data_IF_533769428615
#
_entry.id   IF_533769428615
#
_cell.length_a   1.000
_cell.length_b   1.000
_cell.length_c   1.000
_cell.angle_alpha   90.00
_cell.angle_beta   90.00
_cell.angle_gamma   90.00
#
_symmetry.space_group_name_H-M   'P 1'
#
loop_
_entity.id
_entity.type
_entity.pdbx_description
1 polymer ?
#
# COMPACT_ATOMS: atom_id res chain seq x y z
N UNK A 1 -17.95 8.77 -22.00
CA UNK A 1 -18.67 8.23 -21.13
C UNK A 1 -17.63 7.18 -20.34
N UNK A 2 -17.52 6.08 -20.87
CA UNK A 2 -16.46 5.00 -20.29
C UNK A 2 -15.25 4.98 -20.19
N UNK A 3 -14.64 6.39 -20.11
CA UNK A 3 -13.16 6.48 -20.00
C UNK A 3 -12.74 7.10 -18.26
N UNK A 4 -13.79 8.03 -18.13
CA UNK A 4 -13.69 8.44 -16.43
C UNK A 4 -13.55 7.03 -15.50
N UNK A 5 -14.69 6.30 -15.99
CA UNK A 5 -15.09 5.03 -14.98
C UNK A 5 -14.17 4.43 -15.00
N UNK A 6 -12.92 3.79 -16.51
CA UNK A 6 -11.92 3.24 -15.88
C UNK A 6 -10.56 3.60 -15.44
N UNK A 7 -10.99 5.09 -15.37
CA UNK A 7 -9.31 5.57 -14.23
C UNK A 7 -9.66 5.36 -13.27
N UNK A 8 -11.08 5.75 -12.88
CA UNK A 8 -11.87 5.46 -11.08
C UNK A 8 -11.27 3.83 -10.75
N UNK A 9 -12.05 2.90 -11.97
CA UNK A 9 -11.45 1.79 -11.25
C UNK A 9 -10.21 1.30 -10.73
N UNK A 10 -9.15 2.09 -11.55
CA UNK A 10 -8.20 1.54 -11.65
C UNK A 10 -7.14 2.51 -10.59
N UNK A 11 -7.62 3.58 -9.80
CA UNK A 11 -7.54 4.72 -8.54
C UNK A 11 -7.93 3.58 -7.82
N UNK A 12 -9.05 2.63 -7.66
CA UNK A 12 -9.64 2.19 -6.62
C UNK A 12 -8.75 1.34 -6.08
N UNK A 13 -8.01 0.23 -7.70
CA UNK A 13 -7.62 -1.39 -7.65
C UNK A 13 -6.07 -0.52 -6.72
N UNK A 14 -5.41 0.30 -7.54
CA UNK A 14 -4.24 1.00 -6.91
C UNK A 14 -4.00 0.94 -5.19
N UNK A 15 -5.08 1.75 -5.02
CA UNK A 15 -5.80 1.98 -3.39
C UNK A 15 -6.37 0.73 -2.62
N UNK A 16 -6.51 -0.81 -2.87
CA UNK A 16 -6.64 -2.09 -2.94
C UNK A 16 -4.97 -2.58 -2.59
N UNK A 17 -4.33 -2.05 -3.59
CA UNK A 17 -3.16 -2.64 -3.44
C UNK A 17 -2.68 -2.18 -2.49
N UNK A 18 -2.12 -0.74 -1.90
CA UNK A 18 -1.85 -0.30 -0.88
C UNK A 18 -2.51 -1.09 0.30
N UNK A 19 -3.68 -1.20 0.67
CA UNK A 19 -4.07 -1.33 2.01
C UNK A 19 -3.64 -2.91 1.78
N UNK A 20 -3.60 -3.74 0.83
CA UNK A 20 -3.20 -5.14 1.00
C UNK A 20 -1.65 -5.22 1.50
N UNK A 21 -0.98 -4.55 0.91
CA UNK A 21 0.70 -4.37 1.25
C UNK A 21 0.19 -3.89 2.77
N UNK A 22 -0.29 -3.36 3.45
CA UNK A 22 -0.31 -3.07 4.48
C UNK A 22 -1.07 -4.06 5.48
N UNK A 23 -2.03 -4.96 5.27
CA UNK A 23 -2.09 -5.75 5.64
C UNK A 23 -1.12 -6.80 5.92
N UNK A 24 -0.04 -7.40 5.13
CA UNK A 24 0.63 -8.42 4.75
C UNK A 24 1.78 -7.67 5.42
N UNK A 25 2.22 -6.48 5.56
CA UNK A 25 3.29 -5.73 6.63
C UNK A 25 2.59 -6.00 8.15
N UNK A 26 1.41 -6.08 8.42
CA UNK A 26 1.31 -5.96 9.71
C UNK A 26 1.71 -7.43 10.37
N UNK A 27 0.89 -8.54 9.38
CA UNK A 27 1.08 -9.89 9.41
C UNK A 27 2.03 -10.11 9.58
N UNK A 28 3.14 -9.57 9.26
CA UNK A 28 4.93 -9.57 9.23
C UNK A 28 5.87 -9.33 10.47
N UNK A 29 4.77 -8.02 10.66
CA UNK A 29 5.16 -7.51 11.95
C UNK A 29 4.61 -7.78 13.44
N UNK A 30 3.71 -8.51 13.19
CA UNK A 30 2.70 -9.23 14.57
C UNK A 30 2.95 -10.38 15.12
N UNK A 31 3.74 -11.25 13.57
CA UNK A 31 3.24 -13.01 14.17
C UNK A 31 5.12 -13.13 15.14
N UNK A 32 5.22 -14.31 15.62
CA UNK A 32 5.97 -14.31 16.51
C UNK A 32 7.54 -14.71 15.67
N UNK A 33 8.89 -14.76 16.11
CA UNK A 33 9.92 -15.41 14.89
C UNK A 33 9.64 -17.60 15.40
N UNK A 34 9.54 -17.74 14.26
CA UNK A 34 9.35 -19.36 14.55
C UNK A 34 10.16 -20.07 15.42
N UNK A 35 11.04 -19.45 15.34
CA UNK A 35 12.50 -19.89 16.60
C UNK A 35 12.35 -19.53 18.25
N UNK A 36 11.01 -18.75 18.54
CA UNK A 36 10.40 -18.16 19.92
C UNK A 36 10.08 -19.44 20.49
N UNK A 37 10.65 -19.79 21.68
CA UNK A 37 10.30 -20.51 22.74
C UNK A 37 10.83 -22.34 22.82
N UNK A 38 12.20 -22.51 21.46
CA UNK A 38 12.50 -23.45 21.56
C UNK A 38 13.85 -23.26 21.60
N UNK A 39 14.31 -23.54 23.47
CA UNK A 39 15.17 -23.57 24.03
C UNK A 39 16.07 -24.93 24.37
N UNK A 40 17.46 -24.72 24.92
CA UNK A 40 17.83 -25.99 25.67
C UNK A 40 17.03 -26.95 25.83
N UNK A 41 16.38 -26.44 27.17
CA UNK A 41 15.53 -27.48 27.38
C UNK A 41 14.06 -28.21 26.22
N UNK A 42 14.17 -27.82 25.50
CA UNK A 42 12.90 -28.49 24.40
C UNK A 42 13.60 -29.15 23.44
N UNK A 43 15.13 -28.81 22.91
CA UNK A 43 16.00 -29.18 22.27
C UNK A 43 16.99 -30.43 22.08
N UNK A 44 17.33 -30.40 23.42
CA UNK A 44 18.30 -31.43 24.11
C UNK A 44 19.43 -31.72 23.28
N UNK A 45 20.05 -31.00 22.23
CA UNK A 45 20.74 -31.15 21.21
C UNK A 45 21.98 -29.57 21.03
N UNK A 46 22.83 -29.48 21.29
CA UNK A 46 23.35 -28.14 21.23
C UNK A 46 23.26 -27.96 19.48
N UNK A 47 23.49 -28.36 18.88
CA UNK A 47 23.80 -28.61 17.18
C UNK A 47 22.42 -27.94 16.97
N UNK A 48 21.31 -28.41 17.72
CA UNK A 48 19.51 -28.03 16.88
C UNK A 48 19.45 -26.93 17.46
N UNK A 49 20.16 -26.44 18.76
CA UNK A 49 20.06 -24.69 19.52
C UNK A 49 20.77 -24.24 18.19
N UNK A 50 21.91 -24.11 17.98
CA UNK A 50 22.63 -23.50 17.08
C UNK A 50 22.15 -23.48 15.62
N UNK A 51 21.13 -24.37 15.67
CA UNK A 51 20.46 -24.42 14.18
C UNK A 51 19.40 -23.06 14.12
N UNK A 52 18.36 -23.33 15.44
CA UNK A 52 17.02 -22.51 15.99
C UNK A 52 18.06 -21.27 15.96
N UNK A 53 19.24 -20.46 16.33
CA UNK A 53 19.54 -19.43 17.01
C UNK A 53 19.84 -19.03 15.47
N UNK A 54 20.40 -19.52 14.60
CA UNK A 54 20.78 -19.11 13.44
C UNK A 54 19.42 -18.88 12.88
N UNK A 55 18.55 -19.91 12.44
CA UNK A 55 17.32 -19.40 11.75
C UNK A 55 16.30 -18.31 12.19
N UNK A 56 16.35 -18.36 13.78
CA UNK A 56 15.55 -16.61 14.40
C UNK A 56 16.32 -15.63 14.36
N UNK A 57 17.61 -15.43 13.72
CA UNK A 57 18.69 -14.32 13.91
C UNK A 57 18.43 -14.14 12.02
N UNK A 58 18.71 -14.93 11.31
CA UNK A 58 18.15 -14.79 9.79
C UNK A 58 16.73 -14.46 9.64
N UNK A 59 15.85 -14.74 10.36
CA UNK A 59 14.02 -14.64 10.11
C UNK A 59 14.11 -13.37 10.50
N UNK A 60 14.37 -13.02 11.49
CA UNK A 60 14.29 -11.57 12.62
C UNK A 60 14.57 -10.61 11.14
N UNK A 61 16.39 -10.33 10.90
CA UNK A 61 16.76 -9.50 10.04
C UNK A 61 15.81 -9.51 8.83
N UNK A 62 15.67 -10.37 7.82
CA UNK A 62 14.97 -10.52 6.78
C UNK A 62 13.25 -10.51 6.67
N UNK A 63 12.25 -10.79 7.65
CA UNK A 63 11.60 -10.18 7.88
C UNK A 63 11.42 -8.66 8.04
N UNK A 64 12.29 -7.87 9.04
CA UNK A 64 12.50 -6.57 9.50
C UNK A 64 12.45 -5.80 7.89
N UNK A 65 13.42 -6.19 7.05
CA UNK A 65 14.01 -6.12 5.66
C UNK A 65 12.30 -6.08 4.84
N UNK A 66 12.00 -6.90 4.97
CA UNK A 66 10.54 -7.31 4.30
C UNK A 66 9.71 -6.05 4.44
N UNK A 67 9.31 -5.84 6.11
CA UNK A 67 8.48 -5.49 6.70
C UNK A 67 8.59 -3.60 6.19
N UNK A 68 9.57 -3.72 5.95
CA UNK A 68 9.90 -1.89 5.77
C UNK A 68 9.82 -1.93 4.41
N UNK A 69 9.97 -2.80 3.22
CA UNK A 69 9.92 -2.68 1.56
C UNK A 69 8.48 -2.69 1.61
N UNK A 70 7.78 -3.69 1.84
CA UNK A 70 6.09 -3.49 2.11
C UNK A 70 5.75 -2.33 2.30
N UNK A 71 6.04 -1.17 3.50
CA UNK A 71 5.86 -0.47 4.00
C UNK A 71 5.71 0.89 2.65
N UNK A 72 7.31 1.02 2.08
CA UNK A 72 7.15 1.63 1.21
C UNK A 72 6.66 1.09 0.30
N UNK A 73 6.04 0.36 -0.42
CA UNK A 73 5.43 -0.17 -1.46
C UNK A 73 4.18 0.46 -1.35
N UNK A 74 3.51 0.24 -0.23
CA UNK A 74 1.82 0.59 0.33
C UNK A 74 2.14 2.18 0.23
N UNK A 75 3.10 2.81 0.96
CA UNK A 75 3.14 3.99 0.80
C UNK A 75 3.18 5.23 -0.88
N UNK A 76 3.77 4.27 -1.68
CA UNK A 76 4.09 4.92 -2.88
C UNK A 76 2.68 4.18 -3.72
N UNK A 77 2.25 3.53 -3.67
CA UNK A 77 1.16 3.07 -4.00
C UNK A 77 -0.11 4.09 -3.24
N UNK A 78 -0.52 4.49 -2.30
CA UNK A 78 -1.00 5.13 -1.51
C UNK A 78 -1.24 6.54 -2.40
N UNK A 79 0.42 7.22 -2.59
CA UNK A 79 0.16 8.25 -2.85
C UNK A 79 0.18 8.62 -4.66
N UNK A 80 0.60 7.61 -5.46
CA UNK A 80 -0.21 7.47 -6.46
C UNK A 80 -1.55 7.44 -6.79
N UNK A 81 -2.25 6.57 -6.03
CA UNK A 81 -3.77 6.86 -6.16
C UNK A 81 -4.36 8.37 -5.42
N UNK A 82 -3.74 8.76 -4.33
CA UNK A 82 -4.26 9.99 -4.20
C UNK A 82 -4.08 11.45 -5.15
N UNK A 83 -2.78 11.37 -5.72
CA UNK A 83 -1.97 12.04 -6.60
C UNK A 83 -3.11 11.94 -7.94
N UNK A 84 -3.45 10.68 -8.69
CA UNK A 84 -4.57 10.42 -9.63
C UNK A 84 -6.03 10.92 -9.12
N UNK A 85 -6.41 10.29 -7.84
CA UNK A 85 -7.69 11.15 -7.65
C UNK A 85 -7.92 13.01 -7.64
N UNK A 86 -6.98 13.36 -6.44
CA UNK A 86 -6.47 15.05 -6.84
C UNK A 86 -6.21 15.54 -8.35
N UNK A 87 -5.95 15.03 -9.50
CA UNK A 87 -5.64 15.51 -10.44
C UNK A 87 -7.12 15.38 -10.95
N UNK A 88 -7.72 14.51 -11.20
CA UNK A 88 -9.22 14.29 -11.65
C UNK A 88 -10.23 14.72 -11.13
N UNK A 89 -10.04 15.73 -10.35
CA UNK A 89 -11.16 16.23 -9.34
C UNK A 89 -10.86 17.99 -10.04
N UNK A 90 -8.93 18.12 -9.68
CA UNK A 90 -9.16 18.86 -10.37
C UNK A 90 -8.91 19.83 -11.99
N UNK A 91 -9.24 18.35 -12.75
CA UNK A 91 -9.24 18.76 -14.71
C UNK A 91 -11.15 18.95 -14.09
N UNK A 92 -11.92 17.78 -13.49
CA UNK A 92 -13.36 18.11 -13.32
C UNK A 92 -13.71 19.40 -12.81
N UNK A 93 -13.35 19.80 -12.27
CA UNK A 93 -13.29 21.01 -11.77
C UNK A 93 -13.40 22.71 -12.84
N UNK A 94 -11.98 22.31 -13.49
CA UNK A 94 -11.37 23.00 -14.73
C UNK A 94 -12.79 23.46 -15.62
N UNK A 95 -12.89 21.82 -15.99
CA UNK A 95 -14.11 21.56 -17.13
C UNK A 95 -15.33 22.14 -16.87
N UNK A 96 -16.08 22.01 -15.42
CA UNK A 96 -17.06 22.94 -15.19
C UNK A 96 -17.31 24.07 -15.11
N UNK A 97 -15.89 24.68 -14.51
CA UNK A 97 -16.10 26.31 -14.84
C UNK A 97 -15.84 26.39 -16.38
N UNK A 98 -15.20 26.39 -17.38
CA UNK A 98 -15.24 26.44 -18.60
C UNK A 98 -16.73 26.16 -19.43
N UNK A 99 -17.01 25.28 -18.64
CA UNK A 99 -18.72 25.30 -18.80
C UNK A 99 -19.74 26.78 -18.33
N UNK A 100 -19.38 26.56 -17.58
CA UNK A 100 -20.23 27.77 -17.01
C UNK A 100 -20.30 28.79 -17.75
N UNK A 101 -18.73 29.38 -17.92
CA UNK A 101 -18.62 30.86 -18.46
C UNK A 101 -19.14 30.80 -19.56
N UNK A 102 -18.86 29.64 -20.22
CA UNK A 102 -19.55 29.35 -22.28
C UNK A 102 -20.69 29.69 -22.09
N UNK A 103 -21.27 29.12 -21.24
CA UNK A 103 -23.03 29.71 -20.92
C UNK A 103 -23.60 31.13 -20.67
N UNK A 104 -22.36 30.98 -19.67
CA UNK A 104 -23.09 32.95 -19.71
C UNK A 104 -22.34 34.02 -21.01
N UNK A 105 -21.83 33.76 -21.39
CA UNK A 105 -21.42 34.40 -22.72
C UNK A 105 -22.72 34.34 -23.84
N UNK A 106 -23.88 32.99 -23.93
CA UNK A 106 -24.47 32.79 -24.16
C UNK A 106 -25.89 33.52 -24.04
N UNK A 107 -25.78 33.58 -22.76
CA UNK A 107 -27.44 34.17 -22.20
C UNK A 107 -27.12 35.98 -22.06
N UNK A 108 -26.36 36.45 -22.62
CA UNK A 108 -26.38 38.26 -22.10
C UNK A 108 -25.87 38.80 -23.42
N UNK A 109 -26.26 38.03 -24.81
CA UNK A 109 -27.06 38.60 -26.26
C UNK A 109 -27.93 38.73 -26.38
N UNK A 110 -29.44 38.88 -26.16
CA UNK A 110 -30.75 39.21 -26.15
C UNK A 110 -31.67 40.34 -26.09
#
# INVERSE_FOLDING_TARGET
MAHMSDQQADIDRIRECSRALTRIRGTFSERADPADGYGVGELGSQKLLDAFEKFGSNWKIHRGKLTEELEKLAEITKTAADSYDALDHELAEALRNADRQGKQGKGGKN
#
